data_IF_788549964533
#
_entry.id   IF_788549964533
#
_cell.length_a   1.000
_cell.length_b   1.000
_cell.length_c   1.000
_cell.angle_alpha   90.00
_cell.angle_beta   90.00
_cell.angle_gamma   90.00
#
_symmetry.space_group_name_H-M   'P 1'
#
loop_
_entity.id
_entity.type
_entity.pdbx_description
1 polymer ?
#
# COMPACT_ATOMS: atom_id res chain seq x y z
N UNK A 1 16.95 -20.85 -56.07
CA UNK A 1 16.02 -20.91 -54.93
C UNK A 1 16.53 -21.25 -53.94
N UNK A 2 17.85 -21.76 -53.25
CA UNK A 2 18.43 -21.66 -52.05
C UNK A 2 18.96 -20.61 -51.14
N UNK A 3 18.73 -19.12 -52.35
CA UNK A 3 18.97 -17.77 -51.13
C UNK A 3 17.61 -17.15 -50.68
N UNK A 4 16.40 -18.04 -51.07
CA UNK A 4 15.29 -17.51 -50.58
C UNK A 4 15.00 -17.69 -49.54
N UNK A 5 15.43 -19.28 -49.09
CA UNK A 5 15.11 -19.94 -47.62
C UNK A 5 16.05 -20.05 -46.92
N UNK A 6 17.34 -19.70 -47.09
CA UNK A 6 18.35 -18.65 -45.97
C UNK A 6 17.55 -17.31 -44.96
N UNK A 7 17.09 -16.63 -45.76
CA UNK A 7 16.86 -15.16 -45.49
C UNK A 7 15.43 -15.37 -44.39
N UNK A 8 14.67 -16.42 -44.76
CA UNK A 8 13.30 -16.64 -44.63
C UNK A 8 13.52 -17.31 -42.98
N UNK A 9 14.93 -18.07 -42.67
CA UNK A 9 15.44 -18.52 -41.33
C UNK A 9 16.34 -17.23 -40.39
N UNK A 10 16.71 -16.45 -40.89
CA UNK A 10 17.57 -15.74 -40.41
C UNK A 10 16.39 -14.33 -39.31
N UNK A 11 15.27 -14.56 -40.78
CA UNK A 11 14.08 -13.48 -39.90
C UNK A 11 13.09 -13.87 -38.90
N UNK A 12 13.12 -15.19 -38.81
CA UNK A 12 12.17 -15.91 -37.94
C UNK A 12 12.93 -15.96 -36.52
N UNK A 13 14.44 -15.95 -36.48
CA UNK A 13 15.21 -16.18 -35.51
C UNK A 13 15.23 -14.85 -34.84
N UNK A 14 15.32 -13.90 -35.30
CA UNK A 14 15.37 -12.34 -34.59
C UNK A 14 14.32 -11.93 -34.32
N UNK A 15 13.08 -12.49 -34.83
CA UNK A 15 12.01 -12.11 -34.02
C UNK A 15 11.46 -13.13 -32.55
N UNK A 16 12.00 -13.80 -32.46
CA UNK A 16 12.16 -14.85 -30.91
C UNK A 16 12.63 -14.33 -29.63
N UNK A 17 13.75 -13.63 -30.29
CA UNK A 17 14.79 -12.42 -29.05
C UNK A 17 13.87 -11.80 -28.39
N UNK A 18 13.18 -10.84 -29.58
CA UNK A 18 12.61 -9.70 -28.78
C UNK A 18 11.17 -10.09 -27.86
N UNK A 19 10.70 -11.06 -27.46
CA UNK A 19 9.75 -11.51 -26.99
C UNK A 19 10.24 -11.88 -25.20
N UNK A 20 11.78 -12.32 -24.50
CA UNK A 20 12.06 -12.51 -23.69
C UNK A 20 12.34 -11.70 -22.72
N UNK A 21 11.91 -10.06 -22.32
CA UNK A 21 12.79 -9.11 -21.87
C UNK A 21 11.82 -8.80 -21.12
N UNK A 22 10.40 -9.22 -20.56
CA UNK A 22 9.72 -8.44 -19.92
C UNK A 22 9.12 -9.30 -19.24
N UNK A 23 9.31 -10.15 -18.04
CA UNK A 23 8.80 -11.11 -17.39
C UNK A 23 10.00 -10.90 -15.66
N UNK A 24 10.54 -9.84 -15.45
CA UNK A 24 10.93 -8.99 -14.10
C UNK A 24 9.97 -8.13 -13.83
N UNK A 25 9.05 -7.51 -13.48
CA UNK A 25 8.80 -6.29 -12.79
C UNK A 25 8.04 -6.83 -11.30
N UNK A 26 8.83 -7.66 -10.65
CA UNK A 26 8.62 -7.61 -9.06
C UNK A 26 8.63 -5.59 -8.84
N UNK A 27 7.78 -4.97 -8.85
CA UNK A 27 7.77 -3.63 -8.14
C UNK A 27 8.73 -4.38 -6.60
N UNK A 28 9.53 -3.51 -6.00
CA UNK A 28 10.34 -4.10 -5.18
C UNK A 28 9.82 -2.81 -3.66
N UNK A 29 8.27 -2.39 -3.78
CA UNK A 29 7.49 -1.94 -3.19
C UNK A 29 7.27 -2.96 -1.48
N UNK A 30 6.70 -4.02 -2.07
CA UNK A 30 7.35 -5.21 -0.73
C UNK A 30 8.16 -5.38 -0.40
N UNK A 31 9.53 -5.17 -0.42
CA UNK A 31 10.62 -5.74 -0.47
C UNK A 31 11.71 -5.85 0.91
N UNK A 32 10.59 -4.78 1.99
CA UNK A 32 10.87 -4.73 3.27
C UNK A 32 9.34 -4.69 4.02
N UNK A 33 9.53 -5.80 5.60
CA UNK A 33 8.60 -5.72 6.27
C UNK A 33 8.89 -5.25 7.35
N UNK A 34 8.37 -4.48 8.29
CA UNK A 34 8.37 -3.75 9.85
C UNK A 34 7.64 -4.60 10.80
N UNK A 35 7.76 -5.18 11.35
CA UNK A 35 6.03 -5.68 12.75
C UNK A 35 6.60 -6.34 13.70
N UNK A 36 5.30 -6.25 14.62
CA UNK A 36 5.77 -6.82 15.90
C UNK A 36 6.33 -5.76 16.84
N UNK A 37 6.93 -5.63 17.63
CA UNK A 37 8.25 -5.02 18.33
C UNK A 37 9.94 -5.39 18.02
N UNK A 38 10.28 -4.13 17.20
CA UNK A 38 11.79 -4.26 17.33
C UNK A 38 11.91 -5.10 15.79
N UNK A 39 11.22 -5.79 14.89
CA UNK A 39 11.70 -6.26 14.32
C UNK A 39 11.32 -6.19 12.79
N UNK A 40 12.13 -6.67 12.07
CA UNK A 40 11.64 -6.15 10.51
C UNK A 40 12.54 -7.54 9.52
N UNK A 41 12.28 -7.62 8.26
CA UNK A 41 12.62 -8.37 7.57
C UNK A 41 12.95 -7.78 5.64
N UNK A 42 13.90 -7.80 5.49
CA UNK A 42 14.31 -7.37 4.02
C UNK A 42 14.66 -7.93 2.85
N UNK A 43 14.50 -8.06 1.94
CA UNK A 43 14.68 -8.90 0.72
C UNK A 43 15.73 -7.95 -0.03
N UNK A 44 16.49 -8.02 -0.18
CA UNK A 44 17.55 -7.50 -1.82
C UNK A 44 17.08 -7.41 -2.92
N UNK A 45 16.95 -6.76 -3.44
CA UNK A 45 16.09 -6.85 -5.56
C UNK A 45 16.87 -7.95 -5.67
N UNK A 46 18.44 -7.98 -6.01
CA UNK A 46 19.30 -8.97 -6.75
C UNK A 46 19.11 -10.20 -6.09
N UNK A 47 19.14 -10.34 -4.70
CA UNK A 47 18.63 -11.89 -3.79
C UNK A 47 17.37 -11.97 -3.49
N UNK A 48 17.13 -13.49 -3.44
CA UNK A 48 15.76 -13.54 -3.27
C UNK A 48 15.52 -14.13 -1.68
N UNK A 49 16.88 -13.78 -0.76
CA UNK A 49 17.33 -14.37 0.62
C UNK A 49 17.02 -13.51 1.52
N UNK A 50 15.85 -13.50 2.19
CA UNK A 50 15.91 -12.52 3.16
C UNK A 50 16.89 -12.59 4.69
N UNK A 51 16.55 -11.40 5.12
CA UNK A 51 17.55 -10.73 6.10
C UNK A 51 16.90 -10.28 7.24
N UNK A 52 16.93 -10.69 8.15
CA UNK A 52 16.31 -10.34 9.65
C UNK A 52 17.39 -9.09 9.91
N UNK A 53 16.48 -7.97 10.29
CA UNK A 53 16.75 -6.63 10.99
C UNK A 53 16.17 -6.68 12.37
N UNK A 54 16.61 -5.82 13.19
CA UNK A 54 16.08 -4.92 14.34
C UNK A 54 16.58 -3.83 14.35
N UNK A 55 16.00 -2.75 15.64
CA UNK A 55 16.02 -1.77 15.77
C UNK A 55 14.99 -0.75 15.40
N UNK A 56 14.11 -1.14 15.06
CA UNK A 56 12.73 -0.38 14.59
C UNK A 56 12.14 0.44 15.97
N UNK A 57 11.61 1.09 15.70
CA UNK A 57 11.02 1.82 16.67
C UNK A 57 9.27 1.43 16.91
N UNK A 58 9.03 0.42 15.80
CA UNK A 58 7.24 0.21 15.97
C UNK A 58 7.12 -0.74 17.48
N UNK A 59 6.27 -0.21 17.87
CA UNK A 59 5.72 -1.59 19.15
C UNK A 59 4.54 -1.58 18.68
N UNK A 60 3.99 -2.70 17.74
CA UNK A 60 2.84 -2.39 17.55
C UNK A 60 2.32 -4.01 18.13
N UNK A 61 0.83 -4.68 18.54
CA UNK A 61 0.09 -5.70 18.82
C UNK A 61 -0.16 -6.44 17.59
N UNK A 62 -0.55 -5.79 16.50
CA UNK A 62 -1.53 -5.98 15.23
C UNK A 62 -0.78 -5.25 13.80
N UNK A 63 -1.90 -5.00 13.49
CA UNK A 63 -1.48 -4.48 11.86
C UNK A 63 -0.28 -3.22 11.58
N UNK A 64 -0.02 -3.02 10.46
CA UNK A 64 1.31 -2.64 10.29
C UNK A 64 1.45 -2.29 8.86
N UNK A 65 1.98 -1.34 8.37
CA UNK A 65 2.05 -1.14 6.44
C UNK A 65 3.85 -0.56 6.60
N UNK A 66 4.22 -1.09 5.57
CA UNK A 66 5.56 -1.10 5.51
C UNK A 66 5.57 -0.86 3.94
N UNK A 67 6.40 -0.03 3.11
CA UNK A 67 6.29 0.44 1.51
C UNK A 67 7.81 0.82 1.21
N UNK A 68 8.06 0.42 0.00
CA UNK A 68 9.78 0.23 -0.20
C UNK A 68 9.80 1.16 -1.64
N UNK A 69 10.38 1.53 -2.36
CA UNK A 69 10.64 2.07 -3.56
C UNK A 69 11.10 0.81 -4.67
N UNK A 70 10.51 1.28 -6.02
CA UNK A 70 10.88 0.20 -7.11
C UNK A 70 12.11 -0.35 -7.22
N UNK A 71 13.28 0.20 -6.41
CA UNK A 71 14.70 -0.31 -6.21
C UNK A 71 14.83 -0.72 -4.74
N UNK A 72 14.16 -1.50 -3.61
CA UNK A 72 14.02 -2.00 -2.62
C UNK A 72 14.50 -1.11 -2.03
N UNK A 73 14.72 -0.36 -1.20
CA UNK A 73 14.77 0.59 -0.65
C UNK A 73 13.72 0.99 0.22
N UNK A 74 13.48 0.73 1.54
CA UNK A 74 12.66 1.29 2.53
C UNK A 74 12.57 2.94 2.23
N UNK A 75 10.76 3.57 1.90
CA UNK A 75 10.71 4.71 1.97
C UNK A 75 10.31 4.90 3.51
N UNK A 76 9.02 4.20 4.09
CA UNK A 76 8.09 4.58 5.16
C UNK A 76 7.18 3.82 5.86
N UNK A 77 6.89 3.68 6.85
CA UNK A 77 5.89 2.82 7.57
C UNK A 77 5.00 3.44 8.65
N UNK A 78 4.50 2.55 9.12
CA UNK A 78 3.02 2.91 10.15
C UNK A 78 2.41 2.00 10.65
N UNK A 79 1.83 2.31 12.35
CA UNK A 79 0.99 0.99 12.77
C UNK A 79 -0.25 1.63 13.04
N UNK A 80 -0.40 2.47 11.98
CA UNK A 80 -2.08 3.18 11.84
C UNK A 80 -1.86 4.72 12.61
N UNK A 81 -1.25 4.96 13.51
CA UNK A 81 -0.65 5.96 14.67
C UNK A 81 -0.27 7.09 14.42
N UNK A 82 1.23 6.18 14.26
CA UNK A 82 2.92 7.05 13.93
C UNK A 82 3.06 6.39 12.63
N UNK A 83 3.77 7.80 12.48
CA UNK A 83 4.80 7.05 11.06
C UNK A 83 6.23 7.63 10.94
N UNK A 84 6.88 6.62 10.37
CA UNK A 84 8.94 6.65 10.31
C UNK A 84 8.99 6.60 9.26
N UNK A 85 9.88 7.07 8.84
CA UNK A 85 10.79 7.29 7.72
C UNK A 85 11.65 6.19 7.45
N UNK A 86 12.58 6.10 6.39
CA UNK A 86 13.42 4.87 6.00
C UNK A 86 14.86 5.06 7.23
N UNK A 87 14.58 6.20 8.18
CA UNK A 87 15.90 6.43 9.28
C UNK A 87 15.31 5.73 10.20
N UNK A 88 14.29 5.21 10.42
CA UNK A 88 13.38 5.15 11.82
C UNK A 88 13.49 6.09 12.33
N UNK A 89 13.08 7.01 12.23
CA UNK A 89 12.55 8.22 12.88
C UNK A 89 11.14 8.57 12.39
N UNK A 90 10.60 9.23 13.65
CA UNK A 90 9.01 9.42 13.26
C UNK A 90 9.11 10.88 12.43
N UNK A 91 8.05 10.73 11.14
CA UNK A 91 8.31 11.97 10.83
C UNK A 91 7.46 12.91 11.66
N UNK A 92 7.92 14.52 10.68
CA UNK A 92 7.44 15.77 11.94
C UNK A 92 5.78 15.75 12.48
N UNK A 93 5.38 15.29 11.52
CA UNK A 93 3.68 15.36 11.00
C UNK A 93 2.99 13.77 10.84
N UNK A 94 3.88 12.79 11.40
CA UNK A 94 3.12 11.69 11.84
C UNK A 94 3.27 11.02 12.88
N UNK A 95 2.45 11.51 13.00
CA UNK A 95 1.82 11.36 14.79
C UNK A 95 -0.22 11.62 14.64
N UNK A 96 -0.78 10.77 15.69
CA UNK A 96 -2.14 11.21 15.77
C UNK A 96 -2.76 11.15 14.61
N UNK A 97 -2.42 9.57 13.41
CA UNK A 97 -3.44 9.11 12.91
C UNK A 97 -4.85 8.26 13.30
N UNK A 98 -5.59 8.34 12.89
CA UNK A 98 -6.87 7.70 13.13
C UNK A 98 -7.04 6.50 13.03
N UNK A 99 -6.01 5.12 12.86
CA UNK A 99 -5.70 4.38 13.18
C UNK A 99 -5.78 3.93 14.81
N UNK A 100 -5.81 2.28 14.89
CA UNK A 100 -4.94 1.72 15.92
C UNK A 100 -4.27 0.53 16.54
N UNK A 101 -3.54 0.69 16.79
CA UNK A 101 -2.34 -0.49 16.92
C UNK A 101 -2.64 -1.91 17.67
N UNK A 102 -4.04 -1.74 18.03
CA UNK A 102 -4.57 -2.93 18.49
C UNK A 102 -5.60 -3.88 16.99
N UNK A 103 -6.14 -2.44 15.97
CA UNK A 103 -6.50 -2.72 14.75
C UNK A 103 -5.93 -3.90 14.03
N UNK A 104 -6.56 -4.89 13.56
CA UNK A 104 -5.82 -6.61 13.43
C UNK A 104 -5.33 -5.66 11.56
N UNK A 105 -5.58 -4.82 10.72
CA UNK A 105 -4.54 -4.41 9.63
C UNK A 105 -5.24 -2.69 10.23
N UNK A 106 -4.52 -2.17 10.61
CA UNK A 106 -4.48 -0.88 11.09
C UNK A 106 -3.96 0.25 10.04
N UNK A 107 -3.47 -0.01 9.05
CA UNK A 107 -2.99 0.63 7.70
C UNK A 107 -2.94 -0.13 6.45
N UNK A 108 -3.37 0.62 5.38
CA UNK A 108 -2.45 0.29 4.06
C UNK A 108 -1.93 1.42 3.26
N UNK A 109 -0.98 1.22 2.92
CA UNK A 109 0.14 2.29 2.21
C UNK A 109 0.25 2.02 0.84
N UNK A 110 -0.95 3.16 -0.03
CA UNK A 110 -1.04 2.99 -1.35
C UNK A 110 -0.32 4.29 -2.00
N UNK A 111 0.74 3.74 -2.77
CA UNK A 111 1.07 4.80 -3.92
C UNK A 111 0.35 5.45 -4.62
N UNK A 112 0.49 7.10 -4.72
CA UNK A 112 -0.38 7.62 -6.15
C UNK A 112 -0.02 7.64 -7.77
N UNK A 113 -1.03 6.45 -8.25
CA UNK A 113 -0.51 6.76 -9.43
C UNK A 113 0.31 7.71 -9.91
N UNK A 114 1.06 7.51 -11.24
CA UNK A 114 1.50 8.30 -12.03
C UNK A 114 2.38 9.23 -11.26
N UNK A 115 2.57 9.62 -9.86
CA UNK A 115 3.49 10.64 -8.64
C UNK A 115 3.79 9.38 -8.21
N UNK A 116 5.64 9.54 -7.87
CA UNK A 116 6.09 8.51 -7.17
C UNK A 116 6.89 9.19 -5.71
N UNK A 117 6.71 10.53 -5.78
CA UNK A 117 6.58 11.28 -4.88
C UNK A 117 5.49 11.25 -3.46
N UNK A 118 4.13 11.01 -4.24
CA UNK A 118 2.63 11.26 -3.29
C UNK A 118 2.20 9.73 -2.56
N UNK A 119 1.75 9.19 -1.51
CA UNK A 119 1.37 8.39 -1.24
C UNK A 119 0.18 8.46 -0.03
N UNK A 120 -0.68 7.65 -0.20
CA UNK A 120 -1.52 7.84 0.54
C UNK A 120 -1.66 6.47 2.19
N UNK A 121 -2.06 6.69 2.85
CA UNK A 121 -2.25 5.91 4.47
C UNK A 121 -3.58 6.24 4.45
N UNK A 122 -4.33 4.80 3.89
CA UNK A 122 -5.67 4.51 4.52
C UNK A 122 -5.70 3.77 6.14
N UNK A 123 -6.08 4.46 6.52
CA UNK A 123 -6.00 3.89 8.72
C UNK A 123 -7.79 3.41 9.11
N UNK A 124 -7.85 2.25 9.59
CA UNK A 124 -9.07 1.92 10.40
C UNK A 124 -8.69 2.12 11.73
N UNK A 125 -9.56 2.11 12.67
CA UNK A 125 -9.69 2.05 13.42
C UNK A 125 -9.99 1.26 14.80
N UNK A 126 -9.87 0.74 15.56
CA UNK A 126 -10.28 -0.59 16.65
C UNK A 126 -11.99 -0.36 16.85
N UNK A 127 -12.18 -1.66 17.21
CA UNK A 127 -13.60 -1.49 18.08
C UNK A 127 -14.65 -0.98 17.58
N UNK A 128 -15.25 -0.41 16.02
CA UNK A 128 -15.97 0.60 16.04
C UNK A 128 -15.88 1.64 16.82
N UNK A 129 -14.43 2.24 17.28
CA UNK A 129 -14.40 3.63 17.87
C UNK A 129 -14.88 5.05 16.15
N UNK A 130 -14.27 6.29 17.02
CA UNK A 130 -15.06 7.06 16.18
C UNK A 130 -14.26 7.61 15.03
N UNK A 131 -12.93 6.65 15.12
CA UNK A 131 -12.10 7.27 13.79
C UNK A 131 -12.77 6.38 12.43
N UNK A 132 -12.78 5.27 12.43
CA UNK A 132 -13.78 4.49 11.01
C UNK A 132 -12.48 4.29 10.20
N UNK A 133 -13.01 4.67 8.88
CA UNK A 133 -12.42 4.45 7.99
C UNK A 133 -11.67 6.08 7.54
N UNK A 134 -10.18 6.30 7.38
CA UNK A 134 -9.56 7.60 6.79
C UNK A 134 -8.76 7.76 5.89
N UNK A 135 -7.79 8.61 5.86
CA UNK A 135 -6.93 8.99 4.77
C UNK A 135 -5.52 9.44 5.13
N UNK A 136 -4.21 9.83 5.31
CA UNK A 136 -3.62 10.86 4.72
C UNK A 136 -2.37 10.61 4.09
N UNK A 137 -2.12 11.81 3.48
CA UNK A 137 -1.38 12.07 2.37
C UNK A 137 -0.19 11.84 2.86
N UNK A 138 1.34 11.60 2.38
CA UNK A 138 2.63 11.65 2.51
C UNK A 138 3.00 12.08 0.97
N UNK A 139 4.10 13.46 1.43
CA UNK A 139 4.95 13.50 0.10
C UNK A 139 6.11 13.75 0.91
N UNK A 140 6.93 12.64 0.09
CA UNK A 140 8.22 11.89 0.29
C UNK A 140 8.92 13.49 -0.26
N UNK A 141 8.35 14.14 -0.91
CA UNK A 141 9.86 15.61 -1.11
C UNK A 141 9.92 16.09 -0.12
N UNK A 142 9.28 16.22 0.98
CA UNK A 142 9.25 16.94 2.26
C UNK A 142 10.50 16.58 2.80
N UNK A 143 10.69 17.12 4.38
CA UNK A 143 11.78 16.49 5.41
C UNK A 143 12.94 16.06 4.70
N UNK A 144 13.08 17.02 3.62
CA UNK A 144 14.32 16.45 2.98
C UNK A 144 14.74 15.63 1.86
N UNK A 145 13.57 15.22 1.45
CA UNK A 145 13.91 13.66 0.54
C UNK A 145 13.07 12.44 1.39
N UNK A 146 12.98 12.55 2.97
CA UNK A 146 12.89 11.19 3.83
C UNK A 146 11.12 11.47 4.01
N UNK A 147 10.47 13.05 3.39
CA UNK A 147 8.96 12.31 3.27
C UNK A 147 8.25 12.84 5.00
N UNK A 148 6.90 13.16 4.38
CA UNK A 148 6.36 13.98 5.84
C UNK A 148 4.83 13.72 5.54
N UNK A 149 4.34 13.27 6.89
CA UNK A 149 2.44 13.72 6.24
C UNK A 149 1.97 14.85 6.29
N UNK A 150 1.27 15.16 4.85
CA UNK A 150 0.80 16.43 4.81
C UNK A 150 -0.42 16.85 6.14
N UNK A 151 -0.30 18.06 7.12
CA UNK A 151 -1.23 18.49 7.86
C UNK A 151 -2.28 18.65 7.47
N UNK A 152 -2.53 19.41 6.33
CA UNK A 152 -3.42 19.83 5.29
C UNK A 152 -4.68 18.59 5.14
N UNK A 153 -3.94 17.63 4.55
CA UNK A 153 -4.32 15.93 4.07
C UNK A 153 -3.93 15.18 5.41
N UNK A 154 -4.73 15.39 6.38
CA UNK A 154 -4.35 14.13 7.23
C UNK A 154 -5.98 13.72 7.69
N UNK A 155 -5.55 12.79 8.02
CA UNK A 155 -7.08 12.01 8.93
C UNK A 155 -8.61 12.84 8.29
N UNK A 156 -8.06 12.71 6.53
CA UNK A 156 -9.60 12.71 5.68
C UNK A 156 -10.42 11.70 6.19
N UNK A 157 -11.61 12.02 6.82
CA UNK A 157 -12.48 10.58 6.63
C UNK A 157 -13.46 10.16 5.54
N UNK A 158 -13.96 9.23 5.45
CA UNK A 158 -13.86 8.42 4.31
C UNK A 158 -15.79 7.68 4.64
N UNK A 159 -15.86 6.84 5.88
CA UNK A 159 -16.66 6.16 6.11
C UNK A 159 -16.64 5.84 7.93
N UNK A 160 -17.70 5.72 8.86
CA UNK A 160 -17.53 5.26 9.77
C UNK A 160 -19.43 4.43 10.25
N UNK A 161 -19.46 3.06 10.74
CA UNK A 161 -17.98 2.34 11.19
C UNK A 161 -17.64 1.91 10.22
N UNK A 162 -16.23 1.41 10.71
CA UNK A 162 -15.57 0.05 9.45
C UNK A 162 -15.14 -0.80 10.85
N UNK A 163 -14.91 -2.11 10.14
CA UNK A 163 -14.17 -2.77 10.74
C UNK A 163 -12.97 -2.89 10.36
N UNK A 164 -12.06 -3.85 11.33
CA UNK A 164 -10.59 -3.99 10.84
C UNK A 164 -9.70 -4.03 9.81
N UNK A 165 -10.81 -4.40 9.04
CA UNK A 165 -10.22 -4.71 7.44
C UNK A 165 -9.61 -4.07 6.43
N UNK A 166 -9.04 -3.80 6.13
CA UNK A 166 -8.50 -3.19 4.83
C UNK A 166 -7.59 -3.77 3.81
N UNK A 167 -8.33 -3.77 2.25
CA UNK A 167 -6.90 -4.60 1.68
C UNK A 167 -6.94 -3.25 0.00
N UNK A 168 -6.15 -3.99 -0.74
CA UNK A 168 -5.76 -2.75 -2.00
C UNK A 168 -5.46 -4.05 -3.22
N UNK A 169 -5.84 -3.73 -4.18
CA UNK A 169 -5.82 -4.16 -5.50
C UNK A 169 -5.48 -3.78 -6.49
N UNK A 170 -4.51 -3.71 -7.72
CA UNK A 170 -4.47 -3.14 -8.76
C UNK A 170 -5.72 -3.34 -9.82
N UNK A 171 -6.37 -2.07 -10.14
CA UNK A 171 -7.10 -2.04 -11.26
C UNK A 171 -7.04 -2.50 -12.45
N UNK A 172 -8.01 -3.35 -13.29
CA UNK A 172 -7.30 -3.64 -14.20
C UNK A 172 -6.79 -3.25 -15.53
N UNK A 173 -6.85 -1.65 -15.37
CA UNK A 173 -6.02 -0.95 -16.33
C UNK A 173 -4.45 -0.45 -16.20
N UNK A 174 -4.16 -1.16 -15.07
CA UNK A 174 -2.86 -1.70 -15.19
C UNK A 174 -1.98 -0.40 -14.05
N UNK A 175 -3.07 0.64 -13.92
CA UNK A 175 -2.46 1.74 -13.39
C UNK A 175 -2.66 2.31 -12.21
N UNK A 176 -4.25 2.52 -11.59
CA UNK A 176 -5.25 2.72 -10.80
C UNK A 176 -4.92 1.76 -10.19
N UNK A 177 -5.73 1.90 -8.56
CA UNK A 177 -5.83 0.42 -7.51
C UNK A 177 -7.31 1.13 -6.81
N UNK A 178 -7.58 0.05 -6.85
CA UNK A 178 -8.90 0.06 -6.12
C UNK A 178 -8.56 -0.26 -4.22
N UNK A 179 -9.20 0.43 -3.27
CA UNK A 179 -8.50 0.49 -1.99
C UNK A 179 -10.40 -0.32 -1.56
N UNK A 180 -10.36 -1.88 -0.60
CA UNK A 180 -11.50 -2.45 -0.93
C UNK A 180 -11.98 -2.41 1.50
N UNK A 181 -12.75 -2.26 1.44
CA UNK A 181 -13.12 -2.61 2.85
C UNK A 181 -14.76 -2.86 3.22
N UNK A 182 -14.72 -3.32 4.34
CA UNK A 182 -16.49 -4.00 4.52
C UNK A 182 -17.00 -3.06 5.28
N UNK A 183 -17.96 -2.77 4.93
CA UNK A 183 -18.75 -2.16 6.56
C UNK A 183 -19.07 -2.77 7.45
N UNK A 184 -19.30 -1.85 8.21
CA UNK A 184 -19.56 -2.88 9.99
C UNK A 184 -21.42 -3.33 9.93
N UNK A 185 -21.78 -4.02 10.25
CA UNK A 185 -23.18 -4.38 10.67
C UNK A 185 -24.10 -4.65 9.45
N UNK A 186 -23.87 -4.75 8.26
CA UNK A 186 -24.11 -5.32 7.06
C UNK A 186 -23.37 -5.71 6.20
N UNK A 187 -23.55 -6.43 4.49
CA UNK A 187 -22.97 -6.99 3.99
C UNK A 187 -22.33 -6.08 2.81
N UNK A 188 -22.19 -4.99 2.75
CA UNK A 188 -21.49 -3.58 2.02
C UNK A 188 -20.53 -4.21 2.09
N UNK A 189 -19.42 -4.25 0.40
CA UNK A 189 -18.37 -3.52 0.60
C UNK A 189 -17.61 -1.85 -0.24
N UNK A 190 -16.87 -1.26 0.40
CA UNK A 190 -16.90 -0.03 -0.82
C UNK A 190 -15.18 -0.49 -0.62
N UNK A 191 -15.53 -0.01 -2.22
CA UNK A 191 -14.51 0.12 -2.82
C UNK A 191 -13.52 1.84 -3.64
N UNK A 192 -12.77 2.35 -2.97
CA UNK A 192 -12.58 3.56 -3.75
C UNK A 192 -11.07 3.60 -4.49
N UNK A 193 -11.51 4.30 -5.31
CA UNK A 193 -10.86 4.12 -6.19
C UNK A 193 -9.52 5.51 -6.12
N UNK A 194 -8.34 4.83 -6.24
CA UNK A 194 -7.18 6.01 -6.27
C UNK A 194 -6.15 5.90 -7.72
N UNK A 195 -7.10 7.04 -8.57
CA UNK A 195 -6.02 7.60 -9.84
C UNK A 195 -4.38 8.87 -9.71
N UNK A 196 -4.51 8.69 -10.48
CA UNK A 196 -3.00 9.80 -10.84
C UNK A 196 -3.92 11.55 -10.79
N UNK A 197 -5.28 11.40 -10.72
CA UNK A 197 -6.09 13.02 -10.27
C UNK A 197 -6.08 12.67 -8.33
N UNK A 198 -5.70 11.61 -7.61
CA UNK A 198 -6.00 11.01 -6.39
C UNK A 198 -6.80 10.23 -6.45
N UNK A 199 -7.54 10.38 -4.98
CA UNK A 199 -9.01 9.62 -4.26
C UNK A 199 -10.14 9.97 -4.99
N UNK A 200 -11.00 9.23 -5.71
CA UNK A 200 -12.14 10.01 -6.16
C UNK A 200 -13.53 9.25 -5.16
N UNK A 201 -13.63 10.03 -4.41
CA UNK A 201 -14.58 10.20 -3.50
C UNK A 201 -16.16 9.94 -3.93
N UNK A 202 -16.03 10.69 -5.17
CA UNK A 202 -17.59 10.87 -6.20
C UNK A 202 -17.79 9.67 -6.58
N UNK A 203 -17.15 9.46 -7.99
CA UNK A 203 -17.50 8.47 -8.74
C UNK A 203 -17.33 7.31 -8.67
N UNK A 204 -15.82 7.18 -7.72
CA UNK A 204 -14.54 6.26 -7.44
C UNK A 204 -15.04 5.41 -6.61
N UNK A 205 -16.51 5.93 -5.53
CA UNK A 205 -16.49 5.35 -4.47
C UNK A 205 -17.97 4.22 -4.64
N UNK A 206 -17.71 3.03 -4.69
CA UNK A 206 -18.72 2.01 -5.31
C UNK A 206 -18.72 1.06 -4.24
N UNK A 207 -20.34 1.16 -3.69
CA UNK A 207 -20.90 0.09 -2.82
C UNK A 207 -21.47 -1.14 -3.64
N UNK A 208 -20.89 -2.59 -3.35
CA UNK A 208 -21.43 -3.91 -3.15
C UNK A 208 -21.78 -4.46 -1.99
N UNK A 209 -23.32 -5.27 -2.18
CA UNK A 209 -23.38 -6.04 -1.28
C UNK A 209 -23.47 -7.51 -2.04
N UNK A 210 -22.67 -8.39 -0.93
CA UNK A 210 -22.34 -9.82 -0.89
C UNK A 210 -22.11 -10.56 0.29
N UNK A 211 -22.54 -11.81 0.69
CA UNK A 211 -22.44 -12.95 1.90
C UNK A 211 -23.11 -12.42 3.20
N UNK A 212 -22.67 -12.50 3.92
CA UNK A 212 -23.64 -12.12 5.65
C UNK A 212 -23.11 -11.06 5.57
N UNK A 213 -23.66 -10.44 6.67
CA UNK A 213 -23.36 -9.43 7.67
C UNK A 213 -22.13 -9.39 8.57
N UNK A 214 -21.47 -8.47 8.60
CA UNK A 214 -20.11 -8.46 9.64
C UNK A 214 -20.96 -8.18 10.43
N UNK A 215 -21.31 -8.57 12.01
CA UNK A 215 -21.80 -8.33 13.00
C UNK A 215 -21.02 -9.03 14.24
N UNK A 216 -19.98 -9.32 14.42
CA UNK A 216 -19.43 -10.21 15.34
C UNK A 216 -18.63 -8.84 16.32
N UNK A 217 -18.15 -8.95 17.49
CA UNK A 217 -17.50 -7.95 18.48
C UNK A 217 -15.44 -8.04 17.28
N UNK A 218 -15.39 -6.80 17.11
CA UNK A 218 -14.13 -6.54 16.68
C UNK A 218 -13.41 -7.20 15.38
N UNK A 219 -12.94 -6.39 14.96
CA UNK A 219 -12.01 -7.02 13.50
C UNK A 219 -11.71 -8.73 13.17
N UNK A 220 -12.11 -9.40 14.17
CA UNK A 220 -11.84 -11.27 13.99
C UNK A 220 -12.49 -11.46 12.57
#
# INVERSE_FOLDING_TARGET
>A
FKFYIMKAKILTFSLIIIFVSNILAQNGEGNNWIFGTNAGVSWDCSTVTPVAFGGSPLTTNEGVATISDPSCNLLFFSDGTLVWDANMVQMPNGFGLTGDASSTQSAVIIPKPMDPNTYYIFTVDDNLQSGGLAYSRVDMTANGGLGDVDPLEKNIPIFNPSPEKITAVNHANGTDIWVIVHEWGNANFRSILVTSAGIDLVNGYVSSTTGTPHAGSSGI
#
